data_IF_484393692067
#
_entry.id   IF_484393692067
#
_cell.length_a   1.000
_cell.length_b   1.000
_cell.length_c   1.000
_cell.angle_alpha   90.00
_cell.angle_beta   90.00
_cell.angle_gamma   90.00
#
_symmetry.space_group_name_H-M   'P 1'
#
loop_
_entity.id
_entity.type
_entity.pdbx_description
1 polymer ?
#
# COMPACT_ATOMS: atom_id res chain seq x y z
N UNK A 1 -8.34 -4.77 -15.36
CA UNK A 1 -7.36 -5.81 -15.24
C UNK A 1 -6.78 -5.73 -14.12
N UNK A 2 -6.65 -5.96 -13.04
CA UNK A 2 -6.23 -5.82 -11.48
C UNK A 2 -4.71 -6.86 -11.73
N UNK A 3 -3.58 -5.60 -12.52
CA UNK A 3 -2.42 -6.26 -12.46
C UNK A 3 -1.50 -6.01 -11.27
N UNK A 4 -1.73 -6.79 -10.66
CA UNK A 4 -0.96 -7.31 -9.32
C UNK A 4 0.72 -6.64 -9.19
N UNK A 5 1.03 -6.02 -8.43
CA UNK A 5 2.43 -5.00 -9.02
C UNK A 5 2.97 -5.79 -7.56
N UNK A 6 4.31 -6.13 -8.28
CA UNK A 6 4.88 -7.06 -6.92
C UNK A 6 4.77 -6.01 -6.05
N UNK A 7 4.89 -6.10 -4.62
CA UNK A 7 5.20 -4.91 -3.52
C UNK A 7 6.34 -5.63 -2.73
N UNK A 8 7.33 -4.71 -1.91
CA UNK A 8 8.04 -5.52 -0.95
C UNK A 8 6.83 -5.48 0.70
N UNK A 9 7.26 -6.91 1.47
CA UNK A 9 6.44 -6.98 2.61
C UNK A 9 7.09 -6.16 3.47
N UNK A 10 7.90 -6.01 3.54
CA UNK A 10 8.49 -5.03 4.49
C UNK A 10 8.48 -3.62 4.52
N UNK A 11 8.32 -3.30 3.03
CA UNK A 11 7.59 -1.96 2.70
C UNK A 11 6.21 -1.73 3.27
N UNK A 12 5.39 -2.79 2.94
CA UNK A 12 3.63 -2.71 2.98
C UNK A 12 4.21 -2.97 4.71
N UNK A 13 4.30 -3.44 5.28
CA UNK A 13 3.97 -3.63 6.62
C UNK A 13 4.47 -2.31 7.40
N UNK A 14 5.46 -1.87 6.74
CA UNK A 14 5.88 -0.25 7.73
C UNK A 14 5.16 0.67 7.10
N UNK A 15 4.89 1.18 5.80
CA UNK A 15 3.91 1.85 5.40
C UNK A 15 2.48 1.31 5.97
N UNK A 16 1.78 0.80 6.25
CA UNK A 16 0.39 0.45 6.90
C UNK A 16 0.08 0.83 8.33
N UNK A 17 1.45 -0.06 9.24
CA UNK A 17 1.60 0.56 10.95
C UNK A 17 2.21 1.69 10.66
N UNK A 18 2.76 2.39 10.23
CA UNK A 18 3.58 4.02 10.37
C UNK A 18 2.32 5.00 9.94
N UNK A 19 1.29 4.73 9.21
CA UNK A 19 0.44 5.40 8.59
C UNK A 19 -1.16 5.08 8.33
N UNK A 20 -1.46 4.35 9.65
CA UNK A 20 -2.92 3.75 9.40
C UNK A 20 -3.70 4.45 9.04
N UNK A 21 -4.03 5.40 8.54
CA UNK A 21 -5.52 6.33 8.08
C UNK A 21 -5.04 6.66 6.77
N UNK A 22 -4.18 8.06 6.47
CA UNK A 22 -3.60 8.29 5.16
C UNK A 22 -2.22 8.28 4.96
N UNK A 23 -2.19 7.91 3.57
CA UNK A 23 -1.17 7.99 2.89
C UNK A 23 -0.70 8.98 1.66
N UNK A 24 0.75 9.90 1.31
CA UNK A 24 0.78 10.68 0.69
C UNK A 24 1.18 10.25 -0.98
N UNK A 25 2.19 11.22 -1.85
CA UNK A 25 2.88 10.59 -2.90
C UNK A 25 4.16 9.94 -2.46
N UNK A 26 4.87 10.50 -1.44
CA UNK A 26 5.86 9.18 -0.85
C UNK A 26 5.64 7.97 -0.60
N UNK A 27 4.52 7.84 0.05
CA UNK A 27 4.41 6.32 0.81
C UNK A 27 3.64 5.46 -0.52
N UNK A 28 3.15 5.93 -1.47
CA UNK A 28 2.25 5.32 -2.81
C UNK A 28 3.89 5.05 -3.47
N UNK A 29 4.98 5.74 -4.10
CA UNK A 29 5.87 5.71 -4.36
C UNK A 29 6.59 4.23 -4.09
N UNK A 30 6.89 4.23 -2.86
CA UNK A 30 7.54 3.31 -2.01
C UNK A 30 6.41 2.21 -2.41
N UNK A 31 5.15 1.98 -1.60
CA UNK A 31 4.50 0.51 -2.12
C UNK A 31 4.26 0.21 -3.06
N UNK A 32 4.53 0.88 -4.26
CA UNK A 32 4.12 0.81 -6.02
C UNK A 32 5.49 0.57 -6.38
N UNK A 33 6.29 0.63 -5.94
CA UNK A 33 7.79 0.73 -6.76
C UNK A 33 7.93 1.67 -8.13
N UNK A 34 7.23 2.90 -7.77
CA UNK A 34 7.20 3.67 -9.06
C UNK A 34 8.03 5.22 -8.31
N UNK A 35 8.45 5.87 -9.73
CA UNK A 35 9.39 6.67 -10.02
C UNK A 35 8.86 7.97 -10.12
N UNK A 36 7.91 7.57 -11.16
CA UNK A 36 7.45 8.95 -11.90
C UNK A 36 5.94 9.15 -11.53
N UNK A 37 5.67 11.06 -11.00
CA UNK A 37 4.59 11.34 -10.09
C UNK A 37 3.19 11.24 -11.17
N UNK A 38 3.22 10.85 -12.52
CA UNK A 38 2.28 10.78 -13.31
C UNK A 38 1.78 9.06 -12.90
N UNK A 39 2.38 8.31 -12.71
CA UNK A 39 1.81 7.45 -12.33
C UNK A 39 1.67 7.12 -11.19
N UNK A 40 2.08 7.90 -10.08
CA UNK A 40 1.38 7.92 -8.70
C UNK A 40 0.08 8.87 -8.81
N UNK A 41 -0.17 9.49 -9.48
CA UNK A 41 -1.60 10.51 -10.09
C UNK A 41 -2.36 9.22 -10.34
N UNK A 42 -2.42 8.62 -11.48
CA UNK A 42 -2.80 7.88 -11.86
C UNK A 42 -3.55 6.53 -11.08
N UNK A 43 -2.54 5.99 -10.03
CA UNK A 43 -3.07 5.54 -8.74
C UNK A 43 -4.06 6.07 -7.78
N UNK A 44 -3.39 6.97 -7.68
CA UNK A 44 -4.22 8.31 -6.99
C UNK A 44 -5.34 8.24 -7.26
N UNK A 45 -5.81 8.75 -8.50
CA UNK A 45 -7.10 8.61 -8.91
C UNK A 45 -8.17 7.25 -8.42
N UNK A 46 -7.35 6.01 -9.58
CA UNK A 46 -8.22 5.29 -9.18
C UNK A 46 -8.46 4.73 -7.81
N UNK A 47 -7.57 4.85 -6.83
CA UNK A 47 -7.81 4.77 -4.96
C UNK A 47 -8.73 5.89 -5.03
N UNK A 48 -9.00 6.55 -5.32
CA UNK A 48 -10.18 7.59 -5.12
C UNK A 48 -11.67 7.18 -5.31
N UNK A 49 -11.92 6.89 -6.90
CA UNK A 49 -12.71 6.36 -6.86
C UNK A 49 -13.28 5.22 -6.31
N UNK A 50 -12.71 4.18 -5.67
CA UNK A 50 -12.86 2.97 -4.51
C UNK A 50 -13.04 4.05 -2.99
N UNK A 51 -12.43 4.73 -2.94
CA UNK A 51 -12.48 5.55 -1.43
C UNK A 51 -14.25 6.35 -2.01
N UNK A 52 -14.66 6.92 -3.32
CA UNK A 52 -15.65 7.73 -3.12
C UNK A 52 -16.76 6.30 -3.44
N UNK A 53 -17.01 5.10 -3.78
CA UNK A 53 -17.41 4.21 -3.98
C UNK A 53 -18.08 3.43 -2.62
N UNK A 54 -17.03 4.02 -1.64
CA UNK A 54 -17.38 3.14 0.01
C UNK A 54 -17.30 4.22 0.83
N UNK A 55 -17.31 5.83 -0.11
CA UNK A 55 -17.76 6.59 1.01
C UNK A 55 -16.73 7.02 1.98
N UNK A 56 -15.55 6.66 1.87
CA UNK A 56 -14.32 6.95 2.90
C UNK A 56 -13.82 8.54 2.71
N UNK A 57 -13.29 9.03 3.55
CA UNK A 57 -13.06 10.55 3.46
C UNK A 57 -11.83 10.63 4.07
N UNK A 58 -11.18 11.55 3.40
CA UNK A 58 -9.39 11.60 4.18
C UNK A 58 -9.68 13.36 4.91
N UNK A 59 -9.02 13.26 5.71
CA UNK A 59 -8.25 14.17 6.72
C UNK A 59 -7.82 15.55 5.69
N UNK A 60 -6.33 15.10 4.84
CA UNK A 60 -6.40 15.49 4.13
C UNK A 60 -6.70 15.64 2.42
N UNK A 61 -6.32 16.72 1.84
CA UNK A 61 -7.56 16.56 0.33
C UNK A 61 -6.31 16.06 -0.65
N UNK A 62 -4.84 16.33 -0.26
CA UNK A 62 -3.57 15.62 -0.73
C UNK A 62 -3.31 13.99 -0.44
N UNK A 63 -3.91 13.28 0.37
CA UNK A 63 -3.71 12.22 0.72
C UNK A 63 -4.62 10.97 0.59
N UNK A 64 -4.53 9.53 0.36
CA UNK A 64 -5.73 8.86 0.27
C UNK A 64 -5.74 7.98 1.24
N UNK A 65 -6.80 7.12 1.63
CA UNK A 65 -6.90 6.20 2.66
C UNK A 65 -6.19 4.72 2.57
N UNK A 66 -5.41 4.99 4.08
CA UNK A 66 -4.20 3.86 3.57
C UNK A 66 -4.68 2.49 3.21
N UNK A 67 -6.40 1.90 3.78
CA UNK A 67 -6.57 1.04 3.92
C UNK A 67 -7.75 0.29 2.42
N UNK A 68 -8.10 1.38 2.26
CA UNK A 68 -8.38 1.38 0.61
C UNK A 68 -7.25 1.28 -0.39
N UNK A 69 -5.99 1.90 -0.13
CA UNK A 69 -5.27 2.05 -1.06
C UNK A 69 -4.49 0.03 -1.02
N UNK A 70 -4.09 -0.55 0.04
CA UNK A 70 -3.89 -1.76 0.60
C UNK A 70 -5.09 -3.00 -0.17
N UNK A 71 -6.40 -2.46 0.21
CA UNK A 71 -7.32 -3.20 -1.00
C UNK A 71 -7.53 -3.00 -2.64
N UNK A 72 -6.77 -1.66 -2.50
CA UNK A 72 -6.69 -1.71 -4.53
C UNK A 72 -5.44 -2.23 -4.98
N UNK A 73 -4.52 -2.50 -4.04
CA UNK A 73 -3.52 -2.91 -4.19
C UNK A 73 -3.41 -4.54 -4.30
N UNK A 74 -4.41 -5.08 -3.63
CA UNK A 74 -5.18 -6.73 -3.46
C UNK A 74 -4.02 -7.05 -2.14
N UNK A 75 -3.60 -6.57 -1.43
CA UNK A 75 -2.98 -6.55 -0.15
C UNK A 75 -3.63 -7.07 0.60
N UNK A 76 -3.46 -8.68 1.10
CA UNK A 76 -3.76 -8.90 2.46
C UNK A 76 -3.10 -8.50 3.85
N UNK A 77 -2.51 -7.45 4.28
CA UNK A 77 -2.20 -7.33 5.40
C UNK A 77 -1.57 -8.17 6.22
N UNK A 78 -2.42 -8.87 7.10
CA UNK A 78 -2.71 -10.12 7.52
C UNK A 78 -1.69 -11.16 7.22
N UNK A 79 -2.18 -11.42 5.82
CA UNK A 79 -1.87 -12.51 5.11
C UNK A 79 0.20 -12.38 5.08
N UNK A 80 0.43 -11.12 4.99
CA UNK A 80 1.81 -10.24 4.62
C UNK A 80 2.43 -10.54 6.22
N UNK A 81 1.81 -9.86 7.07
CA UNK A 81 2.62 -10.20 8.49
C UNK A 81 2.64 -11.47 8.62
N UNK A 82 1.90 -12.30 8.52
CA UNK A 82 2.08 -14.01 8.68
C UNK A 82 2.86 -14.91 8.23
N UNK A 83 3.33 -14.46 7.22
CA UNK A 83 4.06 -14.83 6.24
C UNK A 83 5.37 -14.14 6.75
N UNK A 84 5.60 -13.15 6.73
CA UNK A 84 6.90 -12.45 7.09
C UNK A 84 7.23 -12.63 8.47
N UNK A 85 6.36 -12.81 9.28
CA UNK A 85 6.72 -13.59 10.68
C UNK A 85 7.40 -15.12 10.33
N UNK A 86 6.70 -15.69 10.10
CA UNK A 86 7.13 -16.92 9.72
C UNK A 86 8.40 -17.49 9.07
N UNK A 87 8.46 -16.49 7.95
CA UNK A 87 10.28 -16.48 7.30
C UNK A 87 11.06 -15.65 8.24
N UNK A 88 11.09 -14.61 8.97
CA UNK A 88 11.88 -14.47 10.07
C UNK A 88 12.40 -15.36 11.25
N UNK A 89 10.99 -16.44 11.76
CA UNK A 89 11.27 -17.50 12.61
C UNK A 89 12.14 -18.68 12.24
N UNK A 90 12.15 -18.45 10.70
CA UNK A 90 12.73 -19.90 9.83
C UNK A 90 14.53 -19.06 9.46
N UNK A 91 14.90 -17.66 9.69
CA UNK A 91 15.78 -17.88 9.58
C UNK A 91 16.03 -17.55 7.95
N UNK A 92 14.84 -17.31 7.70
CA UNK A 92 15.32 -16.61 5.73
C UNK A 92 14.80 -15.87 5.47
N UNK A 93 15.18 -14.93 6.45
CA UNK A 93 15.04 -13.57 6.30
C UNK A 93 15.45 -12.97 4.56
N UNK A 94 15.05 -12.45 3.56
CA UNK A 94 15.29 -12.20 1.86
C UNK A 94 16.22 -11.33 2.50
N UNK A 95 17.57 -11.81 2.27
CA UNK A 95 18.70 -10.39 2.05
C UNK A 95 18.27 -9.51 0.66
N UNK A 96 18.60 -8.19 0.75
CA UNK A 96 18.13 -7.11 0.10
C UNK A 96 19.11 -7.49 -0.99
#
# INVERSE_FOLDING_TARGET
MNKKRPFNAETALRIYYAYPNEIGNPELKELFDVSANSTVLSIKKEVRKLMIEKGVKVWNPQNVDTKTTYEYAGIDIAAVERSYLKMKKLGLEVQA
#
